data_IF_732176702607
#
_entry.id   IF_732176702607
#
_cell.length_a   1.000
_cell.length_b   1.000
_cell.length_c   1.000
_cell.angle_alpha   90.00
_cell.angle_beta   90.00
_cell.angle_gamma   90.00
#
_symmetry.space_group_name_H-M   'P 1'
#
loop_
_entity.id
_entity.type
_entity.pdbx_description
1 polymer ?
#
# COMPACT_ATOMS: atom_id res chain seq x y z
N UNK A 1 34.70 3.50 27.18
CA UNK A 1 33.05 4.70 27.39
C UNK A 1 33.69 4.70 25.90
N UNK A 2 32.20 4.40 25.59
CA UNK A 2 31.62 5.30 24.33
C UNK A 2 31.75 6.66 23.90
N UNK A 3 31.80 6.92 22.17
CA UNK A 3 31.62 8.13 21.91
C UNK A 3 30.47 8.26 22.04
N UNK A 4 29.44 9.32 22.12
CA UNK A 4 28.21 9.65 21.64
C UNK A 4 28.56 10.24 20.06
N UNK A 5 27.72 10.29 19.09
CA UNK A 5 27.94 10.43 17.61
C UNK A 5 26.49 11.45 17.61
N UNK A 6 26.39 12.99 17.51
CA UNK A 6 25.88 13.37 17.27
C UNK A 6 25.02 13.43 16.14
N UNK A 7 23.59 14.03 15.85
CA UNK A 7 23.56 13.60 14.54
C UNK A 7 23.56 15.37 13.54
N UNK A 8 23.66 15.46 12.61
CA UNK A 8 24.16 16.81 12.24
C UNK A 8 22.73 17.22 11.94
N UNK A 9 22.68 18.51 11.67
CA UNK A 9 21.41 19.81 11.54
C UNK A 9 20.46 20.01 12.57
N UNK A 10 21.32 20.81 13.82
CA UNK A 10 20.55 21.56 14.70
C UNK A 10 20.90 23.11 13.76
N UNK A 11 19.53 24.20 13.71
CA UNK A 11 20.06 24.99 13.14
C UNK A 11 19.72 25.43 11.28
N UNK A 12 19.11 26.76 11.21
CA UNK A 12 18.40 27.74 11.34
C UNK A 12 17.00 28.06 10.34
N UNK A 13 16.04 27.67 11.17
CA UNK A 13 14.65 28.77 10.14
C UNK A 13 14.22 29.95 10.93
N UNK A 14 14.68 31.32 10.74
CA UNK A 14 13.66 32.55 11.33
C UNK A 14 12.32 32.49 11.14
N UNK A 15 11.80 32.30 11.69
CA UNK A 15 10.24 32.87 11.89
C UNK A 15 10.54 34.48 12.21
N UNK A 16 9.48 35.50 11.39
CA UNK A 16 9.15 36.65 11.69
C UNK A 16 7.96 36.25 11.86
N UNK A 17 7.68 36.71 12.90
CA UNK A 17 5.74 36.79 13.24
C UNK A 17 4.96 38.46 13.08
N UNK A 18 4.77 38.39 12.07
CA UNK A 18 4.01 39.46 11.80
C UNK A 18 2.26 39.00 12.27
N UNK A 19 2.10 39.87 13.31
CA UNK A 19 0.47 39.81 13.94
C UNK A 19 -0.56 40.86 13.47
N UNK A 20 -1.36 39.76 12.40
CA UNK A 20 -2.86 41.14 12.29
C UNK A 20 -4.30 40.38 12.18
N UNK A 21 -5.40 40.34 11.96
CA UNK A 21 -6.25 39.48 13.22
C UNK A 21 -7.15 38.66 11.41
N UNK A 22 -7.48 37.53 12.29
CA UNK A 22 -8.84 36.68 11.74
C UNK A 22 -9.13 35.87 9.98
N UNK A 23 -9.30 35.07 10.30
CA UNK A 23 -10.04 33.96 9.28
C UNK A 23 -8.75 32.99 8.44
N UNK A 24 -8.64 31.94 8.75
CA UNK A 24 -7.96 30.16 7.57
C UNK A 24 -6.95 30.70 6.92
N UNK A 25 -5.78 30.25 7.53
CA UNK A 25 -4.77 30.04 6.50
C UNK A 25 -4.76 28.92 5.92
N UNK A 26 -4.70 28.38 4.71
CA UNK A 26 -4.38 27.18 3.82
C UNK A 26 -2.91 27.52 3.44
N UNK A 27 -1.94 26.64 3.36
CA UNK A 27 -0.49 26.86 3.13
C UNK A 27 -0.88 25.79 2.06
N UNK A 28 -0.22 26.58 0.48
CA UNK A 28 0.02 26.08 -0.29
C UNK A 28 1.69 25.95 -0.54
N UNK A 29 2.19 24.97 -0.76
CA UNK A 29 3.60 25.18 -1.23
C UNK A 29 3.88 25.52 -2.54
N UNK A 30 3.97 26.25 -3.24
CA UNK A 30 4.36 26.11 -4.90
C UNK A 30 5.63 25.79 -5.26
N UNK A 31 6.02 25.19 -5.58
CA UNK A 31 7.77 24.80 -6.17
C UNK A 31 8.29 26.03 -6.98
N UNK A 32 9.25 26.59 -7.19
CA UNK A 32 9.66 27.55 -7.71
C UNK A 32 10.27 27.00 -8.74
N UNK A 33 9.62 27.38 -10.27
CA UNK A 33 10.22 26.80 -11.76
C UNK A 33 11.19 28.05 -12.08
N UNK A 34 12.65 27.50 -11.99
CA UNK A 34 13.75 28.57 -12.52
C UNK A 34 13.69 28.21 -14.11
N UNK A 35 13.36 29.76 -14.52
CA UNK A 35 13.36 29.36 -16.34
C UNK A 35 15.12 29.49 -16.70
N UNK A 36 14.49 28.59 -18.05
CA UNK A 36 16.06 28.59 -18.86
C UNK A 36 15.15 29.04 -20.12
N UNK A 37 15.23 30.27 -21.24
CA UNK A 37 15.37 31.00 -22.08
C UNK A 37 16.04 30.43 -23.47
N UNK A 38 15.31 29.99 -24.40
CA UNK A 38 15.71 30.39 -25.68
C UNK A 38 14.38 30.63 -27.13
N UNK A 39 14.54 31.70 -27.43
CA UNK A 39 13.20 31.95 -28.59
C UNK A 39 12.86 30.92 -29.44
N UNK A 40 11.48 31.49 -29.79
CA UNK A 40 10.85 31.70 -31.42
C UNK A 40 10.51 30.32 -32.16
N UNK A 41 9.50 30.19 -32.86
CA UNK A 41 8.94 30.44 -33.66
C UNK A 41 7.50 29.97 -33.74
N UNK A 42 7.12 30.76 -34.39
CA UNK A 42 5.11 31.24 -34.69
C UNK A 42 4.61 30.57 -35.45
N UNK A 43 3.17 29.77 -35.45
CA UNK A 43 1.83 29.69 -36.40
C UNK A 43 2.06 28.45 -36.98
N UNK A 44 1.19 27.46 -36.17
CA UNK A 44 -0.20 27.52 -37.25
C UNK A 44 -1.00 26.58 -36.21
N UNK A 45 -2.46 26.65 -35.90
CA UNK A 45 -3.64 26.61 -35.29
C UNK A 45 -3.83 24.98 -35.91
N UNK A 46 -4.83 24.01 -34.84
CA UNK A 46 -6.24 23.24 -35.17
C UNK A 46 -6.19 22.77 -33.90
N UNK A 47 -7.18 23.20 -32.84
CA UNK A 47 -7.66 22.55 -32.36
C UNK A 47 -9.08 21.60 -32.59
N UNK A 48 -9.15 20.80 -32.54
CA UNK A 48 -10.31 20.20 -32.36
C UNK A 48 -11.04 19.69 -31.44
N UNK A 49 -12.11 20.42 -31.27
CA UNK A 49 -12.86 19.82 -29.87
C UNK A 49 -14.05 19.05 -30.57
N UNK A 50 -14.32 18.09 -30.14
CA UNK A 50 -15.45 16.99 -30.34
C UNK A 50 -16.79 16.92 -29.27
N UNK A 51 -17.84 17.74 -29.95
CA UNK A 51 -19.10 18.25 -28.89
C UNK A 51 -19.57 16.57 -28.82
N UNK A 52 -20.05 16.44 -27.22
CA UNK A 52 -20.93 15.30 -27.22
C UNK A 52 -22.17 15.80 -26.62
N UNK A 53 -23.53 15.50 -27.81
CA UNK A 53 -24.70 16.01 -28.08
C UNK A 53 -25.78 14.93 -27.06
N UNK A 54 -26.07 15.65 -25.83
CA UNK A 54 -27.25 15.17 -24.88
C UNK A 54 -28.07 15.13 -26.08
N UNK A 55 -29.13 13.74 -25.66
CA UNK A 55 -30.39 14.04 -26.61
C UNK A 55 -31.07 13.68 -25.37
N UNK A 56 -31.94 14.77 -24.89
CA UNK A 56 -33.25 14.84 -24.16
C UNK A 56 -34.37 13.98 -25.02
N UNK A 57 -34.94 13.10 -23.48
CA UNK A 57 -36.05 12.48 -23.97
C UNK A 57 -37.22 12.76 -22.78
N UNK A 58 -37.51 13.60 -22.11
CA UNK A 58 -38.54 14.04 -20.95
C UNK A 58 -39.80 13.44 -21.40
N UNK A 59 -40.41 12.27 -20.74
CA UNK A 59 -41.66 11.27 -21.09
C UNK A 59 -42.29 11.52 -20.32
N UNK A 60 -43.35 12.48 -19.32
CA UNK A 60 -44.09 12.31 -17.64
C UNK A 60 -44.71 11.12 -17.63
N UNK A 61 -44.96 10.37 -16.63
CA UNK A 61 -45.89 9.90 -16.15
C UNK A 61 -45.74 9.71 -14.74
N UNK A 62 -45.95 10.17 -13.75
CA UNK A 62 -46.33 10.41 -12.09
C UNK A 62 -47.05 9.11 -11.37
N UNK A 63 -46.54 8.53 -10.78
CA UNK A 63 -47.09 7.53 -9.93
C UNK A 63 -46.29 7.82 -8.52
N UNK A 64 -46.80 8.47 -7.61
CA UNK A 64 -46.73 8.96 -6.05
C UNK A 64 -46.60 7.00 -5.89
N UNK A 65 -45.58 6.79 -5.56
CA UNK A 65 -45.26 5.33 -4.84
C UNK A 65 -45.23 6.08 -3.34
N UNK A 66 -45.73 5.91 -2.07
CA UNK A 66 -45.42 6.37 -1.23
C UNK A 66 -44.45 5.38 -0.75
N UNK A 67 -43.21 5.28 -0.50
CA UNK A 67 -41.72 4.83 0.08
C UNK A 67 -42.32 4.97 1.35
N UNK A 68 -42.33 4.21 2.37
CA UNK A 68 -42.71 4.30 4.07
C UNK A 68 -40.49 4.73 3.60
N UNK A 69 -40.45 5.32 4.65
CA UNK A 69 -38.72 5.02 4.87
C UNK A 69 -38.90 5.01 6.21
N UNK A 70 -38.33 3.08 6.37
CA UNK A 70 -37.94 2.86 7.16
C UNK A 70 -36.75 3.59 7.80
N UNK A 71 -37.39 4.55 8.77
CA UNK A 71 -35.54 4.92 9.47
C UNK A 71 -35.17 3.79 9.55
N UNK A 72 -34.19 3.16 9.54
CA UNK A 72 -33.46 1.83 10.11
C UNK A 72 -32.43 3.05 11.10
N UNK A 73 -32.44 2.61 12.91
CA UNK A 73 -32.33 3.11 14.07
C UNK A 73 -30.77 2.70 13.51
N UNK A 74 -30.17 3.99 14.15
CA UNK A 74 -28.95 3.75 13.85
C UNK A 74 -28.15 2.80 15.71
N UNK A 75 -27.20 1.84 15.12
CA UNK A 75 -26.99 1.25 16.46
C UNK A 75 -27.04 2.35 17.84
N UNK A 76 -27.57 2.28 18.72
CA UNK A 76 -27.71 2.92 20.35
C UNK A 76 -26.01 3.13 20.48
N UNK A 77 -25.68 4.88 20.06
CA UNK A 77 -24.25 4.62 20.60
C UNK A 77 -24.56 4.81 22.67
N UNK A 78 -24.96 4.16 22.67
CA UNK A 78 -25.05 3.25 24.34
C UNK A 78 -24.23 1.42 23.86
N UNK A 79 -24.47 0.88 23.00
CA UNK A 79 -23.60 -0.25 23.38
C UNK A 79 -22.45 -0.11 22.92
N UNK A 80 -21.65 0.69 22.38
CA UNK A 80 -20.03 0.86 22.61
C UNK A 80 -19.68 1.64 23.17
N UNK A 81 -19.01 0.56 24.14
CA UNK A 81 -18.17 1.39 25.34
C UNK A 81 -17.30 2.71 25.32
N UNK A 82 -17.44 3.33 26.30
CA UNK A 82 -16.65 5.24 26.18
C UNK A 82 -14.84 4.63 25.96
N UNK A 83 -14.46 3.09 26.59
CA UNK A 83 -13.15 2.98 26.21
C UNK A 83 -12.56 2.19 25.89
N UNK A 84 -11.50 1.95 24.99
CA UNK A 84 -10.54 0.92 24.39
C UNK A 84 -9.37 0.72 25.19
N UNK A 85 -8.98 -0.37 24.34
CA UNK A 85 -7.48 -0.30 24.72
C UNK A 85 -6.59 0.34 23.27
N UNK A 86 -5.60 0.78 23.24
CA UNK A 86 -4.62 1.24 22.23
C UNK A 86 -3.22 1.09 22.53
N UNK A 87 -2.51 0.64 21.12
CA UNK A 87 -0.97 1.14 21.98
C UNK A 87 -0.80 2.31 21.02
N UNK A 88 0.00 3.17 21.80
CA UNK A 88 0.16 4.66 22.16
C UNK A 88 1.55 4.46 21.60
N UNK A 89 1.98 5.80 20.87
CA UNK A 89 3.63 5.87 20.82
C UNK A 89 3.60 7.05 21.65
N UNK A 90 4.42 7.56 22.70
CA UNK A 90 4.26 8.01 23.52
C UNK A 90 5.57 9.52 22.85
N UNK A 91 5.49 10.71 23.45
CA UNK A 91 6.69 11.78 23.25
C UNK A 91 7.76 11.46 23.07
N UNK A 92 8.16 10.39 23.81
CA UNK A 92 9.57 9.88 24.21
C UNK A 92 10.01 8.73 22.91
N UNK A 93 8.64 8.47 22.27
CA UNK A 93 8.78 7.36 21.13
C UNK A 93 9.13 5.97 21.94
N UNK A 94 8.54 5.93 23.10
CA UNK A 94 8.03 4.34 23.38
C UNK A 94 6.92 3.77 23.22
N UNK A 95 6.53 3.03 23.14
CA UNK A 95 4.86 1.87 23.30
C UNK A 95 4.53 2.20 24.46
N UNK A 96 3.62 2.54 24.75
CA UNK A 96 2.48 2.39 25.92
C UNK A 96 1.15 2.00 25.30
N UNK A 97 0.98 0.88 26.09
CA UNK A 97 -0.95 -0.23 26.36
C UNK A 97 -1.13 1.31 27.74
N UNK A 98 -2.53 1.65 27.08
CA UNK A 98 -3.31 2.34 27.55
C UNK A 98 -4.67 1.51 27.39
N UNK A 99 -5.16 0.93 28.82
CA UNK A 99 -6.72 0.03 28.32
C UNK A 99 -7.64 1.03 28.36
N UNK A 100 -7.43 2.35 28.90
CA UNK A 100 -9.10 3.04 29.02
C UNK A 100 -8.92 4.55 28.27
N UNK A 101 -8.20 4.26 26.92
CA UNK A 101 -8.29 5.11 25.91
C UNK A 101 -9.81 5.56 25.82
N UNK A 102 -10.43 6.82 25.37
CA UNK A 102 -11.31 7.29 24.90
C UNK A 102 -11.29 6.58 23.54
N UNK A 103 -12.91 5.98 22.96
CA UNK A 103 -13.56 5.56 22.26
C UNK A 103 -14.39 6.97 21.32
N UNK A 104 -14.06 7.28 20.20
CA UNK A 104 -14.42 7.77 19.59
C UNK A 104 -16.04 8.29 19.46
N UNK A 105 -16.83 9.30 19.82
CA UNK A 105 -18.06 9.21 20.07
C UNK A 105 -18.53 9.53 18.37
N UNK A 106 -17.97 10.54 17.93
CA UNK A 106 -18.64 11.32 16.79
C UNK A 106 -17.55 10.60 15.84
N UNK A 107 -18.57 10.22 14.62
CA UNK A 107 -18.22 9.83 13.01
C UNK A 107 -18.40 11.07 12.09
N UNK A 108 -17.56 11.34 10.86
CA UNK A 108 -17.67 12.30 10.09
C UNK A 108 -18.73 11.54 9.14
N UNK A 109 -19.38 12.10 8.09
CA UNK A 109 -20.36 11.42 7.05
C UNK A 109 -20.09 10.28 6.35
N UNK A 110 -18.23 10.65 6.08
CA UNK A 110 -18.45 9.33 5.25
C UNK A 110 -16.63 8.37 6.12
N UNK A 111 -17.30 8.60 7.39
CA UNK A 111 -16.57 7.27 8.04
C UNK A 111 -17.21 6.11 8.93
N UNK A 112 -16.06 5.31 8.81
CA UNK A 112 -16.57 4.01 9.47
C UNK A 112 -16.10 3.23 10.63
N UNK A 113 -16.37 2.98 11.21
CA UNK A 113 -15.76 2.60 12.88
C UNK A 113 -15.97 0.97 12.70
N UNK A 114 -14.30 0.36 12.53
CA UNK A 114 -14.64 -0.97 12.59
C UNK A 114 -14.18 -1.42 13.73
N UNK A 115 -14.32 -2.42 14.04
CA UNK A 115 -14.23 -3.29 15.59
C UNK A 115 -12.73 -4.52 15.21
N UNK A 116 -11.37 -4.12 15.40
CA UNK A 116 -10.60 -4.69 15.06
C UNK A 116 -10.61 -6.18 15.61
N UNK A 117 -10.13 -7.45 14.80
CA UNK A 117 -10.26 -8.30 14.75
C UNK A 117 -9.04 -9.26 14.43
N UNK A 118 -8.49 -9.06 13.48
CA UNK A 118 -6.68 -9.04 13.68
C UNK A 118 -5.75 -7.94 12.46
N UNK A 119 -4.70 -7.52 13.22
CA UNK A 119 -4.41 -6.71 12.57
C UNK A 119 -2.94 -7.03 11.65
N UNK A 120 -2.44 -7.01 10.68
CA UNK A 120 -1.42 -7.31 9.96
C UNK A 120 -0.23 -6.06 10.31
N UNK A 121 0.81 -6.61 10.71
CA UNK A 121 2.40 -5.73 10.91
C UNK A 121 3.40 -6.00 9.90
N UNK A 122 3.91 -4.37 9.61
CA UNK A 122 4.41 -4.19 8.50
C UNK A 122 5.93 -3.52 9.18
N UNK A 123 6.83 -3.81 8.20
CA UNK A 123 8.39 -2.69 8.02
C UNK A 123 7.74 -0.98 8.78
N UNK A 124 6.96 -0.97 7.88
CA UNK A 124 6.55 0.67 7.94
C UNK A 124 6.24 1.34 9.40
N UNK A 125 5.67 0.33 9.89
CA UNK A 125 5.11 0.63 11.27
C UNK A 125 6.11 0.71 12.53
N UNK A 126 7.17 -0.29 12.81
CA UNK A 126 8.58 -0.13 13.36
C UNK A 126 9.21 1.11 13.13
N UNK A 127 9.52 1.14 11.85
CA UNK A 127 10.24 2.08 10.84
C UNK A 127 9.47 3.67 11.22
N UNK A 128 8.16 3.79 11.18
CA UNK A 128 7.49 4.95 11.56
C UNK A 128 8.06 5.78 12.72
N UNK A 129 8.73 4.53 13.81
CA UNK A 129 8.51 5.38 15.09
C UNK A 129 10.12 6.04 15.19
N UNK A 130 11.03 4.57 14.69
CA UNK A 130 12.37 4.96 14.81
C UNK A 130 12.68 5.95 14.15
N UNK A 131 12.83 5.94 12.67
CA UNK A 131 12.74 7.20 11.86
C UNK A 131 11.91 8.49 11.76
N UNK A 132 10.88 8.39 13.11
CA UNK A 132 10.20 9.96 13.16
C UNK A 132 9.53 10.34 11.77
N UNK A 133 8.82 9.30 10.99
CA UNK A 133 8.12 9.84 9.79
C UNK A 133 6.67 9.30 9.48
N UNK A 134 5.60 9.85 9.12
CA UNK A 134 4.27 9.37 9.42
C UNK A 134 3.63 9.32 10.92
N UNK A 135 4.12 10.08 11.36
CA UNK A 135 3.76 10.08 13.36
C UNK A 135 3.57 12.26 12.91
N UNK A 136 2.21 12.30 12.48
CA UNK A 136 1.95 14.10 12.66
C UNK A 136 1.91 14.41 13.71
N UNK A 137 1.80 13.91 14.83
CA UNK A 137 2.16 14.76 16.28
C UNK A 137 2.16 13.59 17.57
N UNK A 138 2.82 13.49 18.55
CA UNK A 138 2.69 13.07 19.71
C UNK A 138 2.13 13.30 20.61
N UNK A 139 1.02 12.37 21.55
CA UNK A 139 0.84 11.15 21.41
C UNK A 139 0.27 10.47 19.93
N UNK A 140 0.41 9.50 19.43
CA UNK A 140 0.21 8.76 18.46
C UNK A 140 -0.76 7.16 18.76
N UNK A 141 -1.09 6.96 17.45
CA UNK A 141 -1.60 5.12 17.28
C UNK A 141 -0.99 5.19 15.99
N UNK A 142 -0.55 4.26 15.99
CA UNK A 142 -0.13 3.67 14.31
C UNK A 142 -0.44 2.01 13.78
N UNK A 143 -0.37 1.26 13.23
CA UNK A 143 -0.50 0.77 12.36
C UNK A 143 -1.25 1.11 11.59
N UNK A 144 -0.98 0.31 10.07
CA UNK A 144 -1.67 0.44 8.56
C UNK A 144 -2.76 -0.54 8.00
N UNK A 145 -2.67 -1.51 8.70
CA UNK A 145 -3.87 -2.42 8.25
C UNK A 145 -4.39 -3.39 9.34
N UNK A 146 -5.90 -3.60 8.74
CA UNK A 146 -6.31 -4.62 9.88
C UNK A 146 -7.85 -4.87 9.30
N UNK A 147 -8.14 -6.28 9.98
CA UNK A 147 -9.50 -6.77 9.47
C UNK A 147 -10.60 -6.87 10.47
N UNK A 148 -11.78 -6.85 10.47
CA UNK A 148 -12.13 -6.14 11.56
C UNK A 148 -14.16 -6.18 11.14
N UNK A 149 -14.88 -6.37 12.30
CA UNK A 149 -16.52 -5.74 11.61
C UNK A 149 -16.72 -4.44 11.90
N UNK A 150 -17.70 -4.10 10.82
CA UNK A 150 -18.17 -2.56 11.13
C UNK A 150 -19.21 -2.35 12.01
N UNK A 151 -18.51 -1.58 13.55
CA UNK A 151 -19.55 -1.27 14.33
C UNK A 151 -20.50 -0.51 13.82
N UNK A 152 -20.14 0.32 13.37
CA UNK A 152 -21.18 1.74 13.14
C UNK A 152 -20.40 2.91 11.70
N UNK A 153 -21.29 3.24 10.91
CA UNK A 153 -20.83 4.28 10.05
C UNK A 153 -21.38 5.53 9.86
N UNK A 154 -21.23 5.83 8.94
CA UNK A 154 -21.17 7.79 8.56
C UNK A 154 -22.76 8.17 8.20
N UNK A 155 -23.30 8.78 8.07
CA UNK A 155 -24.52 9.15 7.47
C UNK A 155 -24.54 9.12 6.27
N UNK A 156 -23.14 9.43 5.04
CA UNK A 156 -23.25 9.48 3.95
C UNK A 156 -22.41 8.17 3.23
N UNK A 157 -22.33 7.39 4.48
CA UNK A 157 -22.06 5.72 3.80
C UNK A 157 -22.95 5.02 3.87
N UNK A 158 -22.97 4.30 2.31
CA UNK A 158 -24.54 3.78 1.93
C UNK A 158 -23.84 1.79 1.56
N UNK A 159 -22.87 1.63 1.31
CA UNK A 159 -22.11 0.68 0.43
C UNK A 159 -21.62 -0.37 1.59
N UNK A 160 -21.78 -0.10 2.86
CA UNK A 160 -21.22 -0.50 4.39
C UNK A 160 -22.11 -0.41 5.55
N UNK A 161 -22.65 -1.75 6.24
CA UNK A 161 -23.42 -1.51 7.35
C UNK A 161 -22.75 -2.13 8.56
N UNK A 162 -23.50 -2.11 9.87
CA UNK A 162 -22.92 -2.67 11.05
C UNK A 162 -23.12 -4.26 10.73
N UNK A 163 -22.05 -4.75 11.15
CA UNK A 163 -22.13 -6.26 11.38
C UNK A 163 -21.34 -6.78 10.07
N UNK A 164 -20.99 -5.97 8.72
CA UNK A 164 -20.17 -6.33 7.82
C UNK A 164 -18.92 -6.85 8.26
N UNK A 165 -18.12 -8.01 7.31
CA UNK A 165 -16.67 -8.16 7.92
C UNK A 165 -16.07 -7.42 6.62
N UNK A 166 -14.97 -6.36 6.92
CA UNK A 166 -14.05 -5.60 5.96
C UNK A 166 -12.93 -6.03 6.56
N UNK A 167 -11.78 -5.13 5.52
CA UNK A 167 -10.65 -4.89 5.94
C UNK A 167 -10.23 -3.61 5.23
N UNK A 168 -9.34 -3.00 5.88
CA UNK A 168 -8.91 -1.34 5.58
C UNK A 168 -7.18 -1.42 5.38
N UNK A 169 -7.19 -0.35 4.70
CA UNK A 169 -5.38 -0.26 4.37
C UNK A 169 -5.23 1.67 3.65
N UNK A 170 -4.28 1.59 3.49
CA UNK A 170 -3.58 2.59 4.72
C UNK A 170 -3.68 3.83 5.02
N UNK A 171 -4.68 4.09 6.23
CA UNK A 171 -5.01 5.41 6.80
C UNK A 171 -4.15 6.20 7.76
N UNK A 172 -3.58 7.29 7.98
CA UNK A 172 -2.36 7.34 8.61
C UNK A 172 -2.26 9.21 8.91
N UNK A 173 -3.54 10.09 8.69
CA UNK A 173 -3.54 11.23 8.68
C UNK A 173 -4.38 11.45 9.76
N UNK A 174 -5.35 10.46 10.36
CA UNK A 174 -5.97 10.86 11.54
C UNK A 174 -5.62 9.18 12.87
N UNK A 175 -4.89 10.13 13.85
CA UNK A 175 -4.77 8.89 14.84
C UNK A 175 -6.07 7.88 15.01
N UNK A 176 -7.23 8.11 14.71
CA UNK A 176 -8.36 7.37 15.02
C UNK A 176 -8.15 5.99 14.13
N UNK A 177 -7.31 6.30 12.98
CA UNK A 177 -7.18 5.29 12.03
C UNK A 177 -6.09 4.27 12.24
N UNK A 178 -5.25 4.31 12.85
CA UNK A 178 -4.13 3.40 13.59
C UNK A 178 -4.63 2.26 14.01
N UNK A 179 -4.23 1.32 13.34
CA UNK A 179 -5.15 -0.03 13.60
C UNK A 179 -4.49 -1.18 14.80
N UNK A 180 -3.46 -0.26 15.54
CA UNK A 180 -3.19 -0.70 16.53
C UNK A 180 -4.25 -0.20 17.92
N UNK A 181 -5.52 -0.22 17.84
CA UNK A 181 -6.48 -0.54 19.20
C UNK A 181 -7.63 -0.91 18.75
N UNK A 182 -8.81 -1.36 19.62
CA UNK A 182 -9.64 -2.23 19.48
C UNK A 182 -10.61 -1.32 18.59
N UNK A 183 -10.70 -0.01 18.21
CA UNK A 183 -12.10 0.19 17.09
C UNK A 183 -11.17 1.21 16.31
N UNK A 184 -11.31 1.32 15.39
CA UNK A 184 -10.46 2.01 14.22
C UNK A 184 -11.57 2.78 13.18
N UNK A 185 -11.36 4.41 13.53
CA UNK A 185 -12.60 4.92 11.94
C UNK A 185 -11.30 5.34 11.04
N UNK A 186 -12.10 5.12 10.07
CA UNK A 186 -11.49 5.23 8.49
C UNK A 186 -12.40 5.64 7.50
N UNK A 187 -11.93 6.71 6.59
CA UNK A 187 -13.11 7.01 5.58
C UNK A 187 -13.55 5.74 4.68
N UNK A 188 -14.56 5.49 4.25
CA UNK A 188 -15.59 4.25 3.87
C UNK A 188 -14.78 4.10 2.51
N UNK A 189 -14.33 4.61 1.66
CA UNK A 189 -13.67 4.75 0.32
C UNK A 189 -12.02 3.75 0.55
N UNK A 190 -11.60 4.03 1.88
CA UNK A 190 -10.32 2.61 1.89
C UNK A 190 -10.85 1.45 2.69
N UNK A 191 -12.24 1.41 2.81
CA UNK A 191 -12.88 -0.16 3.48
C UNK A 191 -13.50 -1.11 2.28
N UNK A 192 -13.10 -2.57 2.63
CA UNK A 192 -13.46 -3.34 1.50
C UNK A 192 -13.72 -4.64 2.18
N UNK A 193 -15.14 -5.34 1.74
CA UNK A 193 -15.37 -6.54 2.37
C UNK A 193 -14.96 -7.52 2.19
N UNK A 194 -14.44 -8.55 3.20
CA UNK A 194 -13.72 -9.55 3.18
C UNK A 194 -14.35 -10.52 2.43
N UNK A 195 -13.18 -11.29 1.52
CA UNK A 195 -13.88 -12.23 0.51
C UNK A 195 -14.34 -13.19 1.28
N UNK A 196 -15.31 -13.63 0.69
CA UNK A 196 -16.32 -14.92 1.49
C UNK A 196 -15.44 -16.30 1.68
N UNK A 197 -14.47 -16.41 0.88
CA UNK A 197 -13.67 -17.77 1.16
C UNK A 197 -12.00 -17.22 2.26
N UNK A 198 -12.38 -16.15 2.67
CA UNK A 198 -11.20 -15.64 3.98
C UNK A 198 -11.83 -15.59 5.54
N UNK A 199 -10.98 -15.66 6.32
CA UNK A 199 -10.79 -15.72 7.71
C UNK A 199 -10.02 -13.96 7.96
N UNK A 200 -10.59 -13.57 9.42
CA UNK A 200 -10.13 -12.11 9.41
C UNK A 200 -8.85 -12.42 9.49
N UNK A 201 -7.94 -12.97 9.94
CA UNK A 201 -6.49 -12.99 9.78
C UNK A 201 -5.44 -13.28 8.30
N UNK A 202 -6.68 -13.68 7.48
CA UNK A 202 -5.88 -13.92 5.90
C UNK A 202 -6.20 -12.66 5.19
N UNK A 203 -7.58 -11.68 5.76
CA UNK A 203 -8.24 -10.25 5.07
C UNK A 203 -7.04 -9.31 5.47
N UNK A 204 -6.49 -9.74 7.52
CA UNK A 204 -5.47 -8.65 7.70
C UNK A 204 -3.94 -8.54 6.72
N UNK A 205 -3.86 -8.89 6.08
CA UNK A 205 -2.68 -9.62 5.02
C UNK A 205 -2.82 -8.35 3.87
N UNK A 206 -4.20 -8.49 2.88
CA UNK A 206 -4.36 -7.53 1.95
C UNK A 206 -3.77 -5.87 1.83
N UNK A 207 -4.01 -5.47 2.93
CA UNK A 207 -3.68 -4.08 2.83
C UNK A 207 -2.76 -3.78 2.83
N UNK A 208 -1.80 -3.54 3.02
CA UNK A 208 -0.42 -2.69 2.90
C UNK A 208 0.65 -3.69 1.76
N UNK A 209 0.63 -4.67 1.98
CA UNK A 209 1.66 -5.44 1.02
C UNK A 209 0.92 -6.12 -0.55
N UNK A 210 -0.39 -6.33 -0.47
CA UNK A 210 -1.01 -6.45 -1.40
C UNK A 210 -1.55 -5.02 -2.39
N UNK A 211 -1.83 -4.38 -2.10
CA UNK A 211 -2.69 -2.96 -2.34
C UNK A 211 -0.92 -2.41 -2.95
N UNK A 212 -0.03 -2.52 -2.17
CA UNK A 212 1.27 -2.04 -2.74
C UNK A 212 1.81 -2.45 -3.62
N UNK A 213 1.52 -4.19 -4.08
CA UNK A 213 1.46 -4.60 -5.43
C UNK A 213 0.96 -3.96 -6.41
N UNK A 214 -0.15 -4.28 -6.07
CA UNK A 214 -1.45 -3.79 -7.67
C UNK A 214 -0.99 -2.71 -8.00
N UNK A 215 -1.26 -1.77 -6.54
CA UNK A 215 -0.67 -0.11 -7.53
C UNK A 215 0.19 -0.22 -7.88
N UNK A 216 1.58 -0.26 -7.63
CA UNK A 216 2.53 -0.31 -7.92
C UNK A 216 2.52 -0.85 -9.25
N UNK A 217 2.13 -2.15 -10.07
CA UNK A 217 2.18 -2.86 -11.19
C UNK A 217 0.94 -1.66 -11.85
N UNK A 218 -0.13 -1.71 -11.71
CA UNK A 218 -1.47 -1.35 -12.60
C UNK A 218 -1.15 0.46 -12.85
N UNK A 219 -0.69 1.05 -11.51
CA UNK A 219 -0.73 2.70 -11.85
C UNK A 219 0.72 3.01 -12.07
N UNK A 220 1.74 2.68 -11.52
CA UNK A 220 3.22 3.15 -11.76
C UNK A 220 3.82 2.53 -12.93
N UNK A 221 4.11 1.31 -13.27
CA UNK A 221 4.91 0.20 -14.08
C UNK A 221 3.60 0.07 -15.45
N UNK A 222 2.69 0.63 -15.51
CA UNK A 222 1.68 0.78 -16.55
C UNK A 222 1.34 -1.11 -17.04
N UNK A 223 1.64 -1.96 -16.37
CA UNK A 223 0.66 -3.25 -15.96
C UNK A 223 -0.37 -3.50 -16.27
N UNK A 224 -0.93 -4.38 -17.28
CA UNK A 224 -2.53 -4.46 -17.50
C UNK A 224 -3.21 -4.72 -16.28
N UNK A 225 -4.14 -4.01 -16.01
CA UNK A 225 -5.25 -4.55 -14.61
C UNK A 225 -6.21 -5.24 -15.55
N UNK A 226 -6.01 -6.81 -15.61
CA UNK A 226 -6.76 -7.57 -16.65
C UNK A 226 -7.86 -8.24 -15.75
N UNK A 227 -9.28 -8.43 -15.93
CA UNK A 227 -9.71 -9.78 -14.70
C UNK A 227 -9.37 -10.96 -15.18
N UNK A 228 -9.30 -11.42 -16.57
CA UNK A 228 -9.12 -12.35 -17.10
C UNK A 228 -7.37 -13.01 -17.35
N UNK A 229 -7.36 -14.22 -17.34
CA UNK A 229 -5.59 -14.56 -17.83
C UNK A 229 -5.57 -14.15 -18.99
N UNK A 230 -4.28 -13.32 -19.49
CA UNK A 230 -3.47 -13.56 -20.89
C UNK A 230 -3.42 -15.10 -21.33
N UNK A 231 -3.45 -15.67 -22.14
CA UNK A 231 -3.12 -16.68 -23.00
C UNK A 231 -1.50 -17.08 -22.58
N UNK A 232 -1.32 -18.45 -22.19
CA UNK A 232 -0.16 -18.84 -21.72
C UNK A 232 0.90 -18.03 -22.81
N UNK A 233 2.04 -18.20 -22.47
CA UNK A 233 3.28 -17.32 -23.30
C UNK A 233 3.44 -18.24 -24.49
N UNK A 234 3.12 -18.11 -25.39
CA UNK A 234 3.83 -18.93 -26.47
C UNK A 234 2.27 -19.42 -27.42
N UNK A 235 1.20 -19.03 -27.27
CA UNK A 235 -0.07 -20.14 -27.91
C UNK A 235 -0.93 -18.90 -28.71
N UNK A 236 -0.13 -17.67 -28.59
CA UNK A 236 -0.70 -16.60 -29.64
C UNK A 236 0.13 -16.26 -31.13
N UNK A 237 -0.36 -16.04 -31.81
CA UNK A 237 0.09 -15.52 -33.24
C UNK A 237 0.72 -14.25 -33.36
N UNK A 238 0.66 -13.44 -31.65
CA UNK A 238 1.07 -12.21 -32.20
C UNK A 238 2.89 -12.04 -32.12
N UNK A 239 3.60 -11.35 -32.60
CA UNK A 239 5.02 -11.78 -32.59
C UNK A 239 5.47 -10.70 -31.40
N UNK A 240 4.92 -10.22 -30.40
CA UNK A 240 5.62 -9.38 -29.66
C UNK A 240 6.11 -10.46 -28.66
N UNK A 241 7.51 -10.31 -27.95
CA UNK A 241 8.48 -10.83 -27.30
C UNK A 241 7.51 -10.11 -25.68
N UNK A 242 6.99 -11.20 -24.72
CA UNK A 242 6.50 -10.90 -23.41
C UNK A 242 7.64 -9.66 -22.77
N UNK A 243 7.14 -8.62 -22.30
CA UNK A 243 7.36 -8.14 -21.07
C UNK A 243 8.10 -8.54 -20.20
N UNK A 244 8.92 -8.26 -19.28
CA UNK A 244 10.19 -8.78 -18.68
C UNK A 244 10.24 -7.87 -17.37
N UNK A 245 10.13 -8.21 -16.18
CA UNK A 245 9.91 -7.70 -14.86
C UNK A 245 10.83 -8.32 -14.07
N UNK A 246 11.51 -7.76 -13.48
CA UNK A 246 12.95 -8.00 -11.85
C UNK A 246 11.88 -7.56 -10.95
N UNK A 247 11.93 -8.58 -9.76
CA UNK A 247 11.62 -8.38 -8.25
C UNK A 247 12.37 -8.84 -7.86
N UNK A 248 13.19 -7.80 -7.03
CA UNK A 248 14.25 -7.91 -6.16
C UNK A 248 13.76 -8.41 -4.38
N UNK A 249 13.77 -9.57 -4.20
CA UNK A 249 12.89 -9.99 -3.11
C UNK A 249 11.53 -10.44 -3.24
N UNK A 250 11.34 -11.08 -3.92
CA UNK A 250 10.59 -12.06 -4.45
C UNK A 250 9.37 -12.58 -3.77
N UNK A 251 10.34 -13.62 -2.31
CA UNK A 251 9.73 -13.87 -1.23
C UNK A 251 9.20 -12.99 -0.08
N UNK A 252 9.22 -11.58 -0.09
CA UNK A 252 8.47 -10.66 0.34
C UNK A 252 6.56 -10.76 0.48
N UNK A 253 6.31 -10.50 1.25
CA UNK A 253 4.44 -10.53 1.03
C UNK A 253 4.01 -9.69 0.09
N UNK A 254 5.17 -8.32 -0.36
CA UNK A 254 4.20 -7.60 -1.39
C UNK A 254 4.88 -8.33 -2.90
N UNK A 255 5.96 -9.02 -2.48
CA UNK A 255 6.73 -9.56 -3.68
C UNK A 255 5.75 -10.85 -4.32
N UNK A 256 4.85 -11.43 -2.99
CA UNK A 256 4.08 -12.69 -3.53
C UNK A 256 2.92 -12.34 -4.44
N UNK A 257 2.35 -10.96 -4.02
CA UNK A 257 1.48 -10.51 -4.97
C UNK A 257 1.67 -10.23 -6.21
N UNK A 258 3.18 -9.36 -6.23
CA UNK A 258 3.27 -8.43 -7.40
C UNK A 258 3.76 -9.87 -8.70
N UNK A 259 4.76 -10.84 -8.04
CA UNK A 259 5.12 -12.01 -9.00
C UNK A 259 3.38 -12.47 -9.72
N UNK A 260 2.13 -12.88 -8.80
CA UNK A 260 1.14 -13.09 -9.42
C UNK A 260 0.11 -12.72 -10.21
N UNK A 261 0.16 -11.11 -9.68
CA UNK A 261 -0.57 -10.45 -10.59
C UNK A 261 0.46 -9.98 -11.76
N UNK A 262 1.64 -10.13 -12.06
CA UNK A 262 2.44 -9.52 -13.19
C UNK A 262 1.99 -11.04 -14.14
N UNK A 263 2.57 -12.45 -13.54
CA UNK A 263 2.31 -13.45 -14.51
C UNK A 263 1.09 -13.83 -15.18
N UNK A 264 0.08 -13.81 -14.66
CA UNK A 264 -1.38 -13.43 -14.66
C UNK A 264 -1.35 -12.73 -16.13
N UNK A 265 -0.80 -11.56 -16.67
CA UNK A 265 -1.13 -10.99 -17.85
C UNK A 265 -0.12 -11.34 -18.73
N UNK A 266 1.33 -12.37 -18.63
CA UNK A 266 1.48 -13.28 -19.44
C UNK A 266 3.38 -11.79 -19.64
N UNK A 267 3.58 -11.38 -17.98
CA UNK A 267 4.92 -11.02 -18.12
C UNK A 267 5.58 -12.01 -17.35
N UNK A 268 6.35 -12.08 -17.53
CA UNK A 268 8.02 -13.39 -17.73
C UNK A 268 8.66 -12.52 -16.02
N UNK A 269 8.90 -13.12 -15.50
CA UNK A 269 9.27 -12.53 -13.76
C UNK A 269 10.46 -13.14 -13.51
N UNK A 270 11.28 -12.39 -12.88
CA UNK A 270 12.47 -12.76 -13.02
C UNK A 270 12.29 -12.16 -11.23
N UNK A 271 12.55 -13.22 -10.21
CA UNK A 271 12.14 -13.69 -8.83
C UNK A 271 13.80 -13.31 -8.52
N UNK A 272 13.88 -12.58 -6.94
CA UNK A 272 15.35 -12.80 -6.49
C UNK A 272 15.02 -13.12 -5.08
N UNK A 273 15.07 -14.17 -5.19
CA UNK A 273 14.85 -14.43 -3.22
C UNK A 273 16.10 -16.00 -2.47
N UNK A 274 15.75 -16.20 -1.42
CA UNK A 274 16.76 -17.00 -0.80
C UNK A 274 16.60 -18.40 -1.54
N UNK A 275 17.32 -19.21 -1.50
CA UNK A 275 17.11 -20.47 -1.69
C UNK A 275 15.58 -21.30 -0.74
N UNK A 276 15.78 -20.92 0.46
CA UNK A 276 14.74 -21.79 1.28
C UNK A 276 13.77 -21.63 0.81
N UNK A 277 13.41 -20.03 -0.16
CA UNK A 277 11.81 -19.34 -0.18
C UNK A 277 11.79 -19.35 -1.86
N UNK A 278 12.53 -20.12 -2.31
CA UNK A 278 12.75 -20.09 -3.99
C UNK A 278 11.37 -21.30 -4.51
N UNK A 279 10.95 -22.21 -3.86
CA UNK A 279 10.14 -23.05 -4.22
C UNK A 279 8.66 -22.30 -3.79
N UNK A 280 8.38 -21.09 -2.85
CA UNK A 280 7.11 -20.42 -2.96
C UNK A 280 7.27 -19.50 -3.91
N UNK A 281 8.63 -18.96 -4.62
CA UNK A 281 8.26 -18.13 -5.58
C UNK A 281 8.28 -18.64 -6.74
N UNK A 282 8.26 -20.11 -6.95
CA UNK A 282 8.10 -21.01 -8.23
C UNK A 282 6.35 -20.98 -8.41
N UNK A 283 6.23 -21.67 -7.12
CA UNK A 283 4.52 -21.99 -7.30
C UNK A 283 4.19 -20.44 -7.40
N UNK A 284 4.26 -19.42 -7.40
CA UNK A 284 3.52 -18.20 -7.52
C UNK A 284 3.34 -17.37 -8.99
N UNK A 285 4.22 -18.24 -9.84
CA UNK A 285 4.71 -17.91 -11.42
C UNK A 285 5.32 -17.05 -11.83
N UNK A 286 6.68 -17.00 -10.66
CA UNK A 286 8.14 -16.61 -11.02
C UNK A 286 8.57 -17.57 -12.20
N UNK A 287 8.85 -16.85 -13.48
CA UNK A 287 9.64 -17.22 -14.86
C UNK A 287 10.82 -17.65 -14.85
N UNK A 288 11.67 -17.44 -14.04
CA UNK A 288 13.25 -17.69 -13.41
C UNK A 288 13.18 -16.65 -11.86
N UNK A 289 14.28 -17.51 -11.30
CA UNK A 289 14.67 -17.40 -10.21
C UNK A 289 15.67 -17.98 -9.48
N UNK A 290 16.37 -16.05 -9.08
CA UNK A 290 17.83 -15.93 -8.76
C UNK A 290 18.09 -15.76 -7.33
N UNK A 291 18.26 -17.15 -6.52
CA UNK A 291 18.80 -17.05 -5.41
C UNK A 291 20.33 -16.84 -5.08
N UNK A 292 20.15 -15.78 -3.86
CA UNK A 292 21.47 -14.85 -3.61
C UNK A 292 22.11 -15.80 -2.55
N UNK A 293 21.56 -16.86 -2.16
CA UNK A 293 22.19 -17.99 -1.05
C UNK A 293 23.37 -18.48 -1.57
N UNK A 294 24.48 -18.24 -0.66
CA UNK A 294 26.21 -18.86 -1.35
C UNK A 294 26.65 -17.89 -2.60
N UNK A 295 26.01 -16.66 -2.83
CA UNK A 295 26.44 -16.12 -4.25
C UNK A 295 26.89 -14.75 -3.51
N UNK A 296 27.75 -14.17 -4.55
CA UNK A 296 28.12 -12.53 -4.12
C UNK A 296 27.30 -11.59 -4.76
N UNK A 297 26.80 -10.33 -4.77
CA UNK A 297 26.46 -9.47 -5.63
C UNK A 297 26.39 -9.16 -6.67
N UNK A 298 27.62 -9.42 -7.52
CA UNK A 298 28.22 -9.26 -9.22
C UNK A 298 27.75 -10.99 -9.56
N UNK A 299 27.61 -11.71 -8.89
CA UNK A 299 27.12 -13.39 -9.60
C UNK A 299 25.49 -13.02 -9.62
N UNK A 300 24.95 -12.74 -8.78
CA UNK A 300 23.66 -12.50 -8.89
C UNK A 300 23.25 -11.33 -9.61
N UNK A 301 24.05 -10.19 -9.90
CA UNK A 301 23.71 -9.00 -10.94
C UNK A 301 23.92 -9.78 -12.79
N UNK A 302 25.14 -10.42 -12.68
CA UNK A 302 25.64 -11.46 -13.78
C UNK A 302 24.30 -13.09 -14.43
N UNK A 303 23.77 -13.02 -13.56
CA UNK A 303 23.07 -13.80 -13.65
C UNK A 303 21.38 -13.43 -14.29
N UNK A 304 20.83 -12.21 -13.56
CA UNK A 304 20.02 -11.95 -13.51
C UNK A 304 20.17 -11.09 -15.37
N UNK A 305 21.45 -10.31 -15.25
CA UNK A 305 21.60 -9.83 -16.72
C UNK A 305 21.45 -10.65 -17.77
N UNK A 306 21.98 -11.92 -17.70
CA UNK A 306 21.90 -13.13 -18.47
C UNK A 306 20.82 -13.55 -18.73
N UNK A 307 19.29 -13.45 -18.05
CA UNK A 307 18.27 -13.68 -18.38
C UNK A 307 17.44 -13.21 -18.41
N UNK A 308 17.54 -11.89 -18.18
CA UNK A 308 16.97 -10.55 -18.98
C UNK A 308 16.95 -10.53 -19.82
N UNK A 309 18.29 -10.69 -20.74
CA UNK A 309 18.67 -10.15 -21.73
C UNK A 309 18.77 -8.54 -22.03
N UNK A 310 18.58 -8.41 -23.43
CA UNK A 310 17.75 -6.56 -23.94
C UNK A 310 16.01 -6.76 -23.79
N UNK A 311 15.56 -7.77 -22.46
CA UNK A 311 14.16 -7.79 -22.48
C UNK A 311 14.11 -6.99 -20.79
N UNK A 312 14.27 -6.64 -20.55
CA UNK A 312 13.74 -5.97 -18.96
C UNK A 312 13.43 -4.47 -19.37
N UNK A 313 11.82 -4.91 -18.89
CA UNK A 313 11.09 -3.68 -19.58
C UNK A 313 10.58 -2.87 -17.83
N UNK A 314 10.72 -3.19 -16.83
CA UNK A 314 10.48 -2.96 -15.93
C UNK A 314 11.13 -3.79 -14.28
N UNK A 315 11.25 -2.98 -13.49
CA UNK A 315 11.71 -3.37 -12.39
C UNK A 315 11.05 -3.02 -10.86
N UNK A 316 11.37 -3.88 -9.91
CA UNK A 316 10.86 -3.31 -8.53
C UNK A 316 11.97 -3.99 -7.32
N UNK A 317 11.91 -3.31 -6.55
CA UNK A 317 13.22 -3.53 -5.22
C UNK A 317 12.00 -3.27 -4.09
N UNK A 318 11.99 -4.29 -3.20
CA UNK A 318 11.56 -4.46 -1.84
C UNK A 318 12.23 -5.10 -0.78
N UNK A 319 13.42 -4.38 -1.22
CA UNK A 319 14.52 -4.75 0.13
C UNK A 319 15.10 -3.09 1.06
N UNK A 320 15.64 -2.54 -0.03
CA UNK A 320 16.20 -1.61 0.86
C UNK A 320 17.38 -1.02 -0.26
N UNK A 321 18.53 0.05 0.13
CA UNK A 321 18.95 1.04 -0.66
C UNK A 321 19.89 0.59 -1.49
N UNK A 322 20.62 -1.11 -0.86
CA UNK A 322 21.69 -1.58 -1.08
C UNK A 322 21.07 -2.34 -2.65
N UNK A 323 20.20 -3.26 -2.25
CA UNK A 323 19.81 -3.98 -3.54
C UNK A 323 19.09 -3.04 -4.92
N UNK A 324 18.34 -2.07 -3.96
CA UNK A 324 17.94 -1.09 -5.67
C UNK A 324 19.37 -0.77 -6.28
N UNK A 325 20.20 -0.20 -5.64
CA UNK A 325 21.63 -0.04 -6.18
C UNK A 325 21.86 -1.24 -7.26
N UNK A 326 21.73 -1.94 -6.72
CA UNK A 326 21.90 -3.80 -7.62
C UNK A 326 20.75 -3.80 -8.93
N UNK A 327 19.74 -3.75 -8.43
CA UNK A 327 19.11 -3.43 -9.69
C UNK A 327 18.94 -2.27 -10.34
N UNK A 328 19.74 -1.31 -10.37
CA UNK A 328 20.05 -0.14 -11.52
C UNK A 328 21.62 -0.58 -11.71
N UNK A 329 22.54 -1.54 -11.19
CA UNK A 329 23.43 -2.11 -12.57
C UNK A 329 23.53 -3.42 -13.02
N UNK A 330 21.83 -3.91 -12.79
CA UNK A 330 21.46 -5.20 -13.69
C UNK A 330 20.81 -4.01 -14.92
N UNK A 331 20.07 -3.08 -14.76
CA UNK A 331 19.37 -2.03 -15.81
C UNK A 331 21.20 -1.18 -16.65
N UNK A 332 21.81 -0.99 -15.80
CA UNK A 332 22.55 -0.05 -16.71
C UNK A 332 23.91 -1.10 -17.60
N UNK A 333 23.96 -2.67 -17.30
CA UNK A 333 24.20 -3.71 -17.80
C UNK A 333 23.58 -4.50 -18.84
N UNK A 334 21.70 -4.47 -18.92
CA UNK A 334 21.16 -4.86 -19.60
C UNK A 334 21.09 -3.42 -21.00
N UNK A 335 21.64 -3.88 -22.33
CA UNK A 335 22.27 -2.62 -23.42
C UNK A 335 20.22 -2.67 -23.86
N UNK A 336 19.76 -1.86 -23.66
CA UNK A 336 18.09 -1.55 -23.89
C UNK A 336 18.18 -0.32 -24.23
N UNK A 337 17.20 -0.67 -25.80
CA UNK A 337 16.58 0.74 -27.03
C UNK A 337 15.92 1.35 -26.50
N UNK A 338 15.02 1.04 -24.80
CA UNK A 338 13.89 1.94 -23.95
C UNK A 338 14.07 1.46 -23.06
N UNK A 339 13.80 2.98 -21.98
CA UNK A 339 14.12 2.93 -21.10
C UNK A 339 13.12 1.75 -19.60
N UNK A 340 13.82 1.54 -18.73
CA UNK A 340 13.52 0.63 -18.11
C UNK A 340 12.82 1.43 -17.25
N UNK A 341 11.47 0.72 -16.39
CA UNK A 341 10.79 1.82 -15.53
C UNK A 341 11.34 0.95 -13.94
N UNK A 342 11.41 1.67 -13.27
CA UNK A 342 12.03 0.80 -11.74
C UNK A 342 11.31 1.57 -10.38
N UNK A 343 10.59 0.90 -9.79
CA UNK A 343 9.51 1.20 -8.12
C UNK A 343 10.49 0.91 -7.20
N UNK A 344 11.25 1.83 -6.70
CA UNK A 344 12.05 1.13 -5.46
C UNK A 344 11.26 1.38 -4.19
N UNK A 345 10.61 0.47 -3.88
CA UNK A 345 9.61 0.65 -3.00
C UNK A 345 9.81 -0.01 -1.10
N UNK A 346 11.34 0.17 -1.49
CA UNK A 346 11.63 -0.21 -0.28
C UNK A 346 12.90 0.93 0.65
N UNK A 347 12.58 1.85 0.41
CA UNK A 347 13.88 3.00 0.02
C UNK A 347 15.05 2.95 -0.46
N UNK A 348 14.75 4.09 -1.48
CA UNK A 348 16.30 4.82 -1.74
C UNK A 348 17.78 6.07 -0.82
N UNK A 349 18.46 5.95 -1.12
CA UNK A 349 19.13 6.91 -0.20
C UNK A 349 19.22 8.63 -0.67
N UNK A 350 18.81 8.17 -2.35
CA UNK A 350 19.21 9.62 -2.74
C UNK A 350 20.62 9.65 -3.41
N UNK A 351 21.32 9.05 -3.20
CA UNK A 351 22.64 8.68 -3.30
C UNK A 351 23.40 8.19 -4.88
N UNK A 352 22.64 7.06 -5.05
CA UNK A 352 22.61 6.30 -6.21
C UNK A 352 22.72 6.94 -7.41
N UNK A 353 23.54 6.45 -8.11
CA UNK A 353 23.82 6.93 -9.55
C UNK A 353 22.68 6.13 -10.30
N UNK A 354 21.73 7.00 -10.43
CA UNK A 354 20.69 6.48 -11.78
C UNK A 354 20.87 6.52 -13.14
N UNK A 355 21.18 5.25 -13.84
CA UNK A 355 21.29 5.43 -15.20
C UNK A 355 20.42 6.10 -16.26
N UNK A 356 20.77 6.85 -17.59
CA UNK A 356 20.69 7.39 -17.90
C UNK A 356 19.11 6.70 -18.97
N UNK A 357 18.73 5.45 -18.78
CA UNK A 357 17.99 4.39 -18.79
C UNK A 357 17.05 4.09 -18.00
N UNK A 358 17.13 4.35 -17.45
CA UNK A 358 16.11 3.97 -16.26
C UNK A 358 14.74 5.35 -15.97
N UNK A 359 13.88 4.98 -16.03
CA UNK A 359 12.78 6.29 -15.77
C UNK A 359 11.87 5.35 -14.28
N UNK A 360 12.62 6.05 -13.08
CA UNK A 360 12.43 6.20 -11.64
C UNK A 360 10.94 6.72 -11.37
N UNK A 361 10.12 5.88 -10.89
CA UNK A 361 8.97 5.85 -10.18
C UNK A 361 9.24 5.73 -8.76
N UNK A 362 8.45 7.16 -7.89
CA UNK A 362 8.64 7.38 -6.83
C UNK A 362 6.60 7.08 -6.45
N UNK A 363 6.69 5.69 -5.90
CA UNK A 363 5.59 4.76 -5.54
C UNK A 363 4.88 5.57 -4.79
N UNK A 364 3.84 6.60 -4.56
CA UNK A 364 3.15 7.38 -3.76
C UNK A 364 2.25 6.17 -3.07
N UNK A 365 1.99 5.81 -1.73
CA UNK A 365 0.78 4.82 -1.72
C UNK A 365 -0.13 5.48 -0.85
N UNK A 366 0.03 6.87 -0.65
CA UNK A 366 -0.90 8.52 0.10
C UNK A 366 -2.21 8.24 -0.91
N UNK A 367 -1.71 8.37 -1.95
CA UNK A 367 -2.25 8.32 -3.32
C UNK A 367 -4.16 7.52 -2.57
N UNK A 368 -4.07 5.95 -2.20
CA UNK A 368 -4.87 5.69 -2.39
C UNK A 368 -5.97 6.04 -1.24
N UNK A 369 -5.22 6.75 -0.38
CA UNK A 369 -5.85 7.30 0.80
C UNK A 369 -6.41 9.14 0.21
N UNK A 370 -5.86 9.35 -0.41
CA UNK A 370 -5.95 11.00 -0.94
C UNK A 370 -7.05 11.25 -1.84
N UNK A 371 -6.94 10.12 -3.15
CA UNK A 371 -7.74 9.91 -4.01
C UNK A 371 -8.81 8.93 -4.38
N UNK A 372 -10.09 8.86 -3.97
CA UNK A 372 -10.81 8.17 -3.71
C UNK A 372 -11.06 6.92 -5.03
N UNK A 373 -10.73 7.17 -6.13
CA UNK A 373 -10.37 6.94 -7.65
C UNK A 373 -9.53 5.72 -6.88
N UNK A 374 -8.42 5.63 -6.60
CA UNK A 374 -7.89 4.69 -6.03
C UNK A 374 -8.49 3.98 -5.30
N UNK A 375 -9.42 3.68 -4.94
CA UNK A 375 -10.20 2.19 -5.06
C UNK A 375 -10.45 1.08 -6.21
N UNK A 376 -10.51 1.55 -6.91
CA UNK A 376 -10.62 0.45 -7.86
C UNK A 376 -9.21 -0.94 -7.82
N UNK A 377 -8.20 -0.37 -7.83
CA UNK A 377 -7.24 -1.33 -7.37
C UNK A 377 -7.57 -2.12 -6.29
N UNK A 378 -8.21 -1.85 -4.89
CA UNK A 378 -8.16 -2.22 -3.86
C UNK A 378 -9.72 -3.43 -3.96
N UNK A 379 -10.18 -3.10 -5.06
CA UNK A 379 -11.62 -3.66 -5.23
C UNK A 379 -11.30 -4.64 -6.89
N UNK A 380 -10.56 -4.50 -7.66
CA UNK A 380 -9.66 -5.46 -8.62
C UNK A 380 -9.19 -6.76 -7.77
N UNK A 381 -8.19 -5.92 -6.99
CA UNK A 381 -7.57 -7.21 -5.95
C UNK A 381 -8.33 -8.03 -5.08
N UNK A 382 -9.11 -7.36 -4.08
CA UNK A 382 -10.35 -8.04 -3.66
C UNK A 382 -11.33 -9.52 -4.76
N UNK A 383 -11.66 -8.96 -5.68
CA UNK A 383 -12.21 -9.50 -6.86
C UNK A 383 -11.09 -10.84 -7.32
N UNK A 384 -10.20 -10.74 -7.60
CA UNK A 384 -8.92 -11.51 -7.88
C UNK A 384 -8.86 -12.49 -7.14
N UNK A 385 -9.09 -12.38 -5.28
CA UNK A 385 -8.60 -13.33 -4.50
C UNK A 385 -9.87 -13.94 -3.86
N UNK A 386 -11.20 -13.56 -4.36
CA UNK A 386 -12.26 -13.96 -4.22
C UNK A 386 -12.41 -15.56 -5.05
N UNK A 387 -12.18 -14.70 -6.41
CA UNK A 387 -11.90 -16.01 -7.45
C UNK A 387 -11.07 -17.04 -6.60
N UNK A 388 -10.34 -17.02 -6.31
CA UNK A 388 -9.21 -17.86 -6.03
C UNK A 388 -8.10 -17.83 -6.72
N UNK A 389 -8.25 -16.47 -7.88
CA UNK A 389 -7.32 -16.04 -8.81
C UNK A 389 -5.46 -15.77 -7.97
N UNK A 390 -5.49 -15.64 -7.09
CA UNK A 390 -4.54 -15.50 -6.03
C UNK A 390 -4.06 -16.05 -4.73
N UNK A 391 -2.99 -16.54 -4.93
CA UNK A 391 -2.50 -17.60 -3.56
C UNK A 391 -2.17 -16.71 -2.64
N UNK A 392 -3.20 -16.67 -1.08
CA UNK A 392 -2.11 -15.58 0.08
C UNK A 392 -0.67 -16.21 0.46
N UNK A 393 -0.15 -14.79 1.00
CA UNK A 393 1.08 -15.55 1.74
C UNK A 393 0.59 -16.07 3.16
N UNK A 394 1.49 -17.27 3.64
CA UNK A 394 1.04 -17.85 4.86
C UNK A 394 1.36 -17.00 5.70
N UNK A 395 -0.01 -16.71 6.92
CA UNK A 395 0.13 -16.15 8.21
C UNK A 395 0.55 -17.23 9.28
N UNK A 396 1.27 -16.08 10.35
CA UNK A 396 1.95 -16.27 11.52
C UNK A 396 1.31 -15.39 12.44
N UNK A 397 0.56 -16.27 13.22
CA UNK A 397 -0.54 -15.23 14.10
C UNK A 397 -0.29 -15.35 15.58
N UNK A 398 0.11 -14.00 16.52
CA UNK A 398 0.71 -13.67 17.63
C UNK A 398 -1.44 -13.35 18.36
N UNK A 399 -1.19 -14.07 19.64
CA UNK A 399 -2.38 -13.96 20.52
C UNK A 399 -2.40 -13.04 21.29
N UNK A 400 -3.17 -12.21 21.40
CA UNK A 400 -3.11 -11.07 22.90
C UNK A 400 -3.52 -9.45 22.12
N UNK A 401 -3.87 -9.40 21.40
CA UNK A 401 -4.51 -8.22 20.79
C UNK A 401 -3.65 -7.22 20.79
N UNK A 402 -3.37 -5.83 21.19
CA UNK A 402 -2.72 -4.68 21.26
C UNK A 402 -1.53 -5.37 22.92
N UNK A 403 -1.58 -6.57 23.58
CA UNK A 403 -0.62 -6.65 24.26
C UNK A 403 0.68 -7.24 23.82
N UNK A 404 0.47 -7.44 22.44
CA UNK A 404 1.75 -8.42 21.40
C UNK A 404 1.93 -7.23 20.54
N UNK A 405 1.66 -6.33 20.24
CA UNK A 405 1.97 -6.07 19.00
C UNK A 405 3.12 -5.46 19.13
N UNK A 406 3.99 -5.02 20.52
CA UNK A 406 5.10 -4.16 20.19
C UNK A 406 6.43 -6.10 20.39
N UNK A 407 6.36 -7.11 20.74
CA UNK A 407 6.94 -8.12 20.40
C UNK A 407 6.80 -8.37 18.88
N UNK A 408 5.69 -8.50 17.98
CA UNK A 408 5.39 -8.74 17.27
C UNK A 408 5.89 -7.92 16.52
N UNK A 409 6.25 -6.53 16.64
CA UNK A 409 6.93 -5.24 15.33
C UNK A 409 8.40 -5.79 15.88
N UNK A 410 8.56 -6.36 17.16
CA UNK A 410 10.40 -6.63 17.04
C UNK A 410 10.62 -7.62 16.46
N UNK A 411 9.74 -8.98 16.10
CA UNK A 411 9.78 -10.15 15.16
C UNK A 411 10.05 -9.75 13.97
N UNK A 412 9.35 -8.66 13.21
CA UNK A 412 8.74 -7.92 11.81
C UNK A 412 10.74 -7.51 11.74
N UNK A 413 10.94 -6.47 12.83
CA UNK A 413 12.04 -6.04 12.37
C UNK A 413 13.55 -6.65 12.46
N UNK A 414 13.48 -8.00 13.15
CA UNK A 414 14.70 -8.80 13.22
C UNK A 414 14.69 -10.12 12.35
N UNK A 415 13.35 -9.94 11.39
CA UNK A 415 13.55 -10.61 9.95
C UNK A 415 13.02 -11.53 10.37
N UNK A 416 13.43 -12.75 9.13
CA UNK A 416 13.39 -14.45 9.18
C UNK A 416 12.06 -14.76 9.17
N UNK A 417 10.65 -14.12 8.90
CA UNK A 417 10.12 -14.95 8.43
C UNK A 417 9.80 -15.91 7.53
N UNK A 418 10.40 -16.07 6.75
CA UNK A 418 10.36 -16.82 5.90
C UNK A 418 9.70 -16.30 4.61
N UNK A 419 9.33 -15.17 4.10
CA UNK A 419 8.08 -15.21 3.47
C UNK A 419 6.51 -14.67 3.96
N UNK A 420 6.33 -15.52 5.15
CA UNK A 420 5.25 -15.22 5.79
C UNK A 420 4.73 -14.01 6.74
N UNK A 421 3.75 -13.74 6.85
CA UNK A 421 3.25 -12.38 6.87
C UNK A 421 2.70 -12.73 8.64
N UNK A 422 2.95 -11.68 9.67
CA UNK A 422 2.89 -11.57 11.15
C UNK A 422 1.76 -11.00 10.99
N UNK A 423 0.30 -11.63 12.00
CA UNK A 423 -0.71 -10.89 12.12
C UNK A 423 -0.78 -11.19 13.53
N UNK A 424 -1.64 -9.94 14.24
CA UNK A 424 -1.61 -10.31 15.51
C UNK A 424 -3.73 -10.48 15.80
N UNK A 425 -3.97 -11.06 16.44
CA UNK A 425 -5.38 -11.53 16.53
C UNK A 425 -5.87 -10.55 17.39
N UNK A 426 -6.76 -9.89 17.57
CA UNK A 426 -7.69 -9.46 18.56
C UNK A 426 -9.03 -10.00 19.16
N UNK A 427 -9.21 -11.43 18.39
CA UNK A 427 -9.97 -12.37 19.60
C UNK A 427 -9.85 -12.26 21.41
N UNK A 428 -10.33 -12.49 22.26
CA UNK A 428 -10.23 -12.60 23.18
C UNK A 428 -9.73 -14.20 23.28
N UNK A 429 -8.77 -14.54 23.94
CA UNK A 429 -9.09 -15.27 24.42
C UNK A 429 -10.31 -16.18 24.64
N UNK A 430 -10.31 -17.32 24.10
CA UNK A 430 -11.47 -18.12 24.64
C UNK A 430 -11.26 -18.30 25.59
N UNK A 431 -12.09 -17.77 26.76
CA UNK A 431 -12.06 -18.05 28.34
C UNK A 431 -12.81 -18.19 28.97
#
# INVERSE_FOLDING_TARGET
MPMAIQPPFADKIHFQEQKAPSHKTVFSVTAIETQSTSDEIQQNGKTAASTCTIIDLAGDAEAEAEAETAQEEQPDLNLVGSKQRALVITPSRAFQIIHDFPVPRELAPGDVMIRNKAAGLNHIDWKSVEYNFCLPELPWIIGREMAGVVERVGTEVTNLKPGDHVWTSTYYRDRRAGCFQDLVVVPHHTVFLIPSNLDFHAAAILGVAGLTAAMTLWRWLGVPMHPDPAPAIGTGTNRQRPEVLLIWGGSTVTGQFAIQLAARVGVEVIAVCSGATAPTVSSLGATHIVTYTGKTHAQVVNEIVCLARRRLTKAIDLVGSVTANLVLQVVAACDHDQPVDFAPLAYMSGREVVPSNVRLHVVEMKQFVMDSSCRVYGAQLNHLIEQGAIKLPEVSVLQGGVDVVEEGLRQVKEGNLAGRKLVVSWSPSDG
#
